data_IF_549960484203
#
_entry.id   IF_549960484203
#
_cell.length_a   1.000
_cell.length_b   1.000
_cell.length_c   1.000
_cell.angle_alpha   90.00
_cell.angle_beta   90.00
_cell.angle_gamma   90.00
#
_symmetry.space_group_name_H-M   'P 1'
#
loop_
_entity.id
_entity.type
_entity.pdbx_description
1 polymer ?
#
# COMPACT_ATOMS: atom_id res chain seq x y z
N UNK A 1 -19.96 11.40 -1.42
CA UNK A 1 -18.99 11.49 -2.90
C UNK A 1 -18.21 10.46 -2.90
N UNK A 2 -18.04 9.81 -2.90
CA UNK A 2 -16.95 8.61 -2.65
C UNK A 2 -16.20 8.09 -3.65
N UNK A 3 -15.14 9.06 -3.77
CA UNK A 3 -13.57 8.93 -4.49
C UNK A 3 -13.47 6.56 -4.13
N UNK A 4 -13.72 6.03 -5.39
CA UNK A 4 -13.77 4.84 -5.36
C UNK A 4 -12.14 5.00 -6.34
N UNK A 5 -10.82 4.75 -5.77
CA UNK A 5 -9.20 4.12 -6.32
C UNK A 5 -9.62 2.98 -6.64
N UNK A 6 -10.18 2.54 -7.53
CA UNK A 6 -10.07 1.68 -8.49
C UNK A 6 -9.64 1.87 -9.65
N UNK A 7 -8.18 1.47 -10.34
CA UNK A 7 -8.07 1.65 -11.77
C UNK A 7 -8.20 0.17 -12.37
N UNK A 8 -9.10 -0.48 -13.00
CA UNK A 8 -9.59 -1.37 -13.48
C UNK A 8 -8.42 -1.39 -14.75
N UNK A 9 -7.30 -1.92 -14.87
CA UNK A 9 -6.12 -1.98 -15.46
C UNK A 9 -5.93 -3.28 -16.62
N UNK A 10 -6.63 -3.09 -17.75
CA UNK A 10 -6.10 -4.30 -18.29
C UNK A 10 -4.80 -4.38 -19.60
N UNK A 11 -4.16 -2.72 -19.15
CA UNK A 11 -2.68 -2.20 -19.99
C UNK A 11 -2.47 -0.90 -19.17
N UNK A 12 -1.34 -1.09 -18.57
CA UNK A 12 -0.72 0.01 -18.19
C UNK A 12 -0.71 1.19 -19.51
N UNK A 13 -0.11 0.54 -20.58
CA UNK A 13 -0.09 1.72 -21.19
C UNK A 13 -0.91 2.57 -22.29
N UNK A 14 -2.33 1.83 -21.71
CA UNK A 14 -3.56 2.43 -22.34
C UNK A 14 -4.36 3.23 -21.13
N UNK A 15 -4.18 3.10 -19.94
CA UNK A 15 -4.50 3.97 -18.93
C UNK A 15 -3.92 5.33 -18.69
N UNK A 16 -2.02 5.42 -19.36
CA UNK A 16 -1.29 5.79 -18.57
C UNK A 16 -1.20 7.43 -18.63
N UNK A 17 -2.41 8.03 -19.36
CA UNK A 17 -2.76 9.55 -19.46
C UNK A 17 -3.56 9.89 -17.98
N UNK A 18 -4.67 9.04 -17.65
CA UNK A 18 -5.60 8.48 -16.49
C UNK A 18 -5.08 8.50 -15.42
N UNK A 19 -3.67 7.30 -15.57
CA UNK A 19 -2.93 7.21 -14.22
C UNK A 19 -2.12 8.74 -13.86
N UNK A 20 -1.43 9.47 -15.04
CA UNK A 20 -0.69 10.46 -14.90
C UNK A 20 -1.58 11.78 -14.37
N UNK A 21 -2.48 11.25 -14.70
CA UNK A 21 -3.58 12.58 -14.13
C UNK A 21 -4.24 12.66 -12.87
N UNK A 22 -4.03 11.47 -12.30
CA UNK A 22 -4.30 10.60 -10.92
C UNK A 22 -3.29 10.90 -10.15
N UNK A 23 -2.29 10.70 -10.56
CA UNK A 23 -1.00 11.42 -9.66
C UNK A 23 -0.55 12.46 -9.65
N UNK A 24 -0.57 13.31 -10.79
CA UNK A 24 -0.46 14.73 -11.19
C UNK A 24 -1.28 15.47 -10.04
N UNK A 25 -2.64 14.57 -10.04
CA UNK A 25 -3.44 16.14 -9.04
C UNK A 25 -3.32 15.75 -7.42
N UNK A 26 -2.55 14.95 -6.77
CA UNK A 26 -2.22 14.51 -5.27
C UNK A 26 -0.92 15.34 -5.20
N UNK A 27 -0.20 16.22 -5.54
CA UNK A 27 1.22 16.75 -5.11
C UNK A 27 1.74 17.60 -6.36
N UNK A 28 1.04 18.66 -6.65
CA UNK A 28 2.02 19.48 -7.74
C UNK A 28 2.83 20.52 -7.21
N UNK A 29 2.78 20.17 -5.70
CA UNK A 29 3.60 21.27 -4.63
C UNK A 29 4.72 20.35 -4.35
N UNK A 30 4.44 19.11 -4.34
CA UNK A 30 5.78 18.35 -3.20
C UNK A 30 5.91 17.20 -3.92
N UNK A 31 7.40 16.89 -4.44
CA UNK A 31 8.18 15.41 -4.57
C UNK A 31 7.81 14.86 -3.55
N UNK A 32 6.52 14.16 -3.71
CA UNK A 32 6.05 12.93 -3.09
C UNK A 32 5.82 11.64 -3.60
N UNK A 33 6.06 10.31 -2.99
CA UNK A 33 5.77 9.55 -3.09
C UNK A 33 4.42 8.73 -3.49
N UNK A 34 4.33 7.67 -3.95
CA UNK A 34 2.70 7.08 -3.78
C UNK A 34 2.89 5.43 -3.87
N UNK A 35 1.71 4.84 -4.13
CA UNK A 35 1.49 3.88 -4.58
C UNK A 35 0.54 3.50 -5.43
N UNK A 36 0.39 2.18 -5.91
CA UNK A 36 -0.51 2.17 -7.34
C UNK A 36 -0.94 0.36 -6.91
N UNK A 37 -2.02 -0.08 -6.49
CA UNK A 37 -3.14 -1.17 -7.08
C UNK A 37 -3.21 -1.69 -8.33
N UNK A 38 -3.03 -2.47 -9.04
CA UNK A 38 -3.69 -2.46 -10.29
C UNK A 38 -4.10 -3.83 -10.33
N UNK A 39 -5.52 -3.96 -10.80
CA UNK A 39 -6.18 -5.34 -10.59
C UNK A 39 -7.00 -5.72 -11.63
N UNK A 40 -6.81 -7.06 -11.91
CA UNK A 40 -7.38 -7.07 -13.45
C UNK A 40 -8.94 -7.36 -13.41
N UNK A 41 -9.91 -6.80 -14.61
CA UNK A 41 -10.94 -6.79 -14.45
C UNK A 41 -11.91 -8.16 -13.95
N UNK A 42 -11.76 -8.88 -14.44
CA UNK A 42 -11.96 -10.15 -13.84
C UNK A 42 -12.21 -10.42 -12.24
N UNK A 43 -11.03 -9.66 -11.47
CA UNK A 43 -10.92 -10.46 -10.11
C UNK A 43 -12.02 -9.11 -9.17
N UNK A 44 -13.06 -9.70 -8.78
CA UNK A 44 -13.80 -9.26 -7.63
C UNK A 44 -13.16 -8.83 -6.69
N UNK A 45 -12.88 -7.28 -6.49
CA UNK A 45 -12.38 -6.65 -5.93
C UNK A 45 -13.32 -5.23 -5.06
N UNK A 46 -12.72 -4.98 -4.17
CA UNK A 46 -13.70 -3.62 -3.32
C UNK A 46 -11.96 -3.04 -2.34
N UNK A 47 -12.35 -1.48 -2.54
CA UNK A 47 -11.68 -0.72 -1.65
C UNK A 47 -12.07 -0.29 -0.31
N UNK A 48 -10.94 -1.02 0.64
CA UNK A 48 -11.42 -0.53 2.25
C UNK A 48 -10.84 0.11 2.90
N UNK A 49 -9.46 0.76 2.41
CA UNK A 49 -8.77 1.57 3.04
C UNK A 49 -7.95 2.21 2.15
N UNK A 50 -7.98 3.74 1.98
CA UNK A 50 -6.91 4.87 0.84
C UNK A 50 -6.84 6.10 1.92
N UNK A 51 -5.69 5.98 2.77
CA UNK A 51 -5.34 7.00 3.65
C UNK A 51 -3.62 7.36 3.13
N UNK A 52 -3.25 8.85 3.84
CA UNK A 52 -1.92 9.00 3.93
C UNK A 52 -2.11 9.56 5.80
N UNK A 53 -0.74 8.87 6.46
CA UNK A 53 -1.21 9.26 7.55
C UNK A 53 0.67 9.30 7.78
N UNK A 54 0.39 11.02 8.62
CA UNK A 54 1.74 11.19 8.39
C UNK A 54 3.19 10.89 7.26
N UNK A 55 2.25 10.80 6.19
CA UNK A 55 3.16 10.80 5.10
C UNK A 55 2.82 9.45 4.63
N UNK A 56 3.31 8.11 5.62
CA UNK A 56 3.24 6.78 5.24
C UNK A 56 1.60 6.84 3.89
N UNK A 57 2.07 6.32 3.05
CA UNK A 57 0.69 5.86 2.00
C UNK A 57 0.13 4.79 2.39
N UNK A 58 -0.60 4.58 2.13
CA UNK A 58 -1.17 2.85 1.97
C UNK A 58 -2.89 3.11 1.50
N UNK A 59 -2.74 2.28 0.57
CA UNK A 59 -3.93 1.48 -0.17
C UNK A 59 -3.95 0.28 -0.13
N UNK A 60 -5.54 0.32 0.26
CA UNK A 60 -5.83 -1.65 0.56
C UNK A 60 -7.41 -1.73 0.00
N UNK A 61 -7.15 -3.50 -0.48
CA UNK A 61 -8.08 -3.79 -1.37
C UNK A 61 -8.70 -4.93 -0.75
N UNK A 62 -9.83 -5.50 -0.49
CA UNK A 62 -10.52 -6.78 -0.69
C UNK A 62 -10.26 -7.38 -1.69
N UNK A 63 -10.00 -8.80 -1.72
CA UNK A 63 -10.43 -9.52 -2.96
C UNK A 63 -11.40 -10.64 -2.81
N UNK A 64 -12.00 -10.77 -3.11
CA UNK A 64 -12.76 -11.94 -3.11
C UNK A 64 -12.40 -13.13 -3.92
N UNK A 65 -12.59 -14.22 -3.38
CA UNK A 65 -11.56 -15.92 -3.56
C UNK A 65 -12.59 -16.64 -3.09
N UNK A 66 -12.96 -17.80 -3.76
CA UNK A 66 -13.58 -18.72 -3.86
C UNK A 66 -13.77 -19.63 -2.26
N UNK A 67 -12.00 -20.05 -2.43
CA UNK A 67 -11.64 -20.56 -1.14
C UNK A 67 -11.11 -20.05 0.04
N UNK A 68 -10.64 -18.45 0.04
CA UNK A 68 -10.16 -18.09 1.26
C UNK A 68 -11.68 -17.13 1.49
N UNK A 69 -12.94 -17.23 1.44
CA UNK A 69 -13.92 -16.12 0.74
C UNK A 69 -13.34 -14.73 0.73
N UNK A 70 -12.05 -14.49 1.12
CA UNK A 70 -11.55 -12.74 0.57
C UNK A 70 -10.11 -12.58 0.85
N UNK A 71 -9.10 -12.20 0.47
CA UNK A 71 -7.66 -11.97 0.81
C UNK A 71 -7.84 -10.12 0.72
N UNK A 72 -7.33 -9.97 2.04
CA UNK A 72 -6.57 -8.19 2.12
C UNK A 72 -5.76 -7.79 1.34
N UNK A 73 -5.67 -7.20 0.35
CA UNK A 73 -4.04 -6.48 -0.11
C UNK A 73 -3.72 -5.24 -0.14
N UNK A 74 -2.85 -4.85 0.62
CA UNK A 74 -2.16 -3.85 0.84
C UNK A 74 -1.04 -3.55 0.27
N UNK A 75 -1.43 -2.28 -0.40
CA UNK A 75 0.76 -1.38 -0.96
C UNK A 75 0.55 -0.28 0.13
N UNK A 76 1.65 -0.08 0.66
CA UNK A 76 2.26 0.46 1.99
C UNK A 76 3.49 1.57 1.36
N UNK A 77 3.96 2.87 1.34
CA UNK A 77 4.85 3.57 0.81
C UNK A 77 5.41 4.11 2.16
N UNK A 78 6.15 4.49 2.41
CA UNK A 78 6.99 5.25 3.40
C UNK A 78 8.10 6.04 3.21
N UNK A 79 7.88 7.40 3.12
CA UNK A 79 9.36 8.05 2.65
C UNK A 79 10.77 7.99 3.69
N UNK A 80 11.92 7.72 3.15
CA UNK A 80 13.12 7.89 3.93
C UNK A 80 13.25 8.58 4.96
N UNK A 81 11.92 9.97 5.15
CA UNK A 81 12.59 11.18 6.63
C UNK A 81 11.45 10.97 7.72
N UNK A 82 10.29 9.68 7.44
CA UNK A 82 9.80 9.50 8.38
C UNK A 82 9.41 8.40 8.89
N UNK A 83 8.92 7.78 9.88
CA UNK A 83 8.92 6.48 10.96
C UNK A 83 7.66 6.27 10.23
N UNK A 84 7.72 4.54 10.52
CA UNK A 84 6.64 3.47 10.14
C UNK A 84 5.53 3.87 11.17
N UNK A 85 4.28 4.32 10.58
CA UNK A 85 2.79 4.19 11.45
C UNK A 85 2.36 2.96 12.22
N UNK A 86 2.79 2.34 13.22
CA UNK A 86 2.10 0.94 13.16
C UNK A 86 0.91 0.66 13.72
N UNK A 87 0.81 1.61 14.14
CA UNK A 87 -1.30 1.40 13.86
C UNK A 87 -1.91 1.51 12.75
N UNK A 88 -1.08 1.22 11.89
CA UNK A 88 -1.85 0.99 10.21
C UNK A 88 -1.82 -0.46 9.72
N UNK A 89 -0.66 -1.14 10.74
CA UNK A 89 -0.51 -2.29 10.52
C UNK A 89 -1.09 -2.96 11.26
N UNK A 90 -1.72 -2.47 13.38
CA UNK A 90 -2.18 -3.45 13.97
C UNK A 90 -3.99 -3.15 13.07
N UNK A 91 -4.60 -2.15 12.58
CA UNK A 91 -5.83 -2.00 11.46
C UNK A 91 -5.50 -2.83 10.61
N UNK A 92 -4.82 -3.19 9.22
CA UNK A 92 -4.87 -4.29 8.65
C UNK A 92 -4.62 -5.58 9.09
N UNK A 93 -4.17 -5.80 10.07
CA UNK A 93 -4.06 -7.31 11.06
C UNK A 93 -5.26 -7.58 11.57
N UNK A 94 -6.31 -6.74 12.08
CA UNK A 94 -7.39 -6.72 12.67
C UNK A 94 -8.50 -6.59 11.37
N UNK A 95 -8.06 -6.37 10.25
CA UNK A 95 -9.22 -6.47 8.98
C UNK A 95 -9.45 -7.88 8.39
N UNK A 96 -8.53 -8.62 8.49
CA UNK A 96 -8.69 -10.14 7.44
C UNK A 96 -7.22 -11.10 8.38
N UNK A 97 -7.63 -12.04 8.12
CA UNK A 97 -6.66 -13.13 8.76
C UNK A 97 -5.60 -13.11 7.43
N UNK A 98 -6.41 -13.48 6.15
CA UNK A 98 -5.46 -13.51 4.96
C UNK A 98 -5.06 -12.36 4.08
N UNK A 99 -3.59 -12.06 4.70
CA UNK A 99 -3.99 -10.87 3.73
C UNK A 99 -2.70 -11.10 3.64
N UNK A 100 -2.35 -9.68 2.28
CA UNK A 100 -1.09 -9.93 1.87
C UNK A 100 -0.96 -7.94 1.93
N UNK A 101 0.70 -7.75 2.59
CA UNK A 101 0.91 -6.91 2.52
C UNK A 101 2.26 -5.95 1.91
N UNK A 102 2.38 -5.24 1.25
CA UNK A 102 3.87 -5.20 0.44
C UNK A 102 3.80 -3.63 0.17
N UNK A 103 5.38 -3.24 -0.16
CA UNK A 103 5.66 -2.25 -0.78
C UNK A 103 7.08 -1.59 -0.19
N UNK A 104 7.29 -0.33 -0.47
CA UNK A 104 8.52 0.33 0.30
C UNK A 104 8.52 1.06 1.56
N UNK A 105 9.03 0.57 2.51
CA UNK A 105 8.50 1.07 4.07
C UNK A 105 10.05 2.19 3.69
N UNK A 106 10.97 1.65 3.62
CA UNK A 106 12.68 2.24 3.69
C UNK A 106 13.25 1.71 4.91
N UNK A 107 12.96 0.61 5.24
CA UNK A 107 13.28 -0.14 6.27
C UNK A 107 14.61 -0.64 5.96
N UNK A 108 15.78 -0.27 6.37
CA UNK A 108 16.80 -1.43 6.98
C UNK A 108 16.93 -2.15 7.82
N UNK A 109 17.02 -4.06 7.80
CA UNK A 109 17.24 -4.94 8.50
C UNK A 109 17.49 -5.47 8.43
N UNK A 110 18.87 -5.98 8.99
CA UNK A 110 20.05 -7.26 8.79
C UNK A 110 19.56 -8.79 9.02
N UNK A 111 18.16 -8.95 8.93
CA UNK A 111 17.53 -10.08 8.81
C UNK A 111 16.88 -10.25 7.84
N UNK A 112 16.53 -9.17 6.98
CA UNK A 112 16.19 -9.11 5.66
C UNK A 112 17.24 -8.88 4.90
N UNK A 113 18.59 -9.34 4.83
CA UNK A 113 19.43 -8.98 3.93
C UNK A 113 20.13 -7.36 3.43
N UNK A 114 19.76 -6.55 4.55
CA UNK A 114 20.15 -5.27 4.66
C UNK A 114 21.44 -5.06 5.26
N UNK A 115 22.73 -4.43 4.63
CA UNK A 115 24.03 -3.90 5.62
C UNK A 115 24.15 -3.90 7.02
N UNK A 116 22.79 -2.78 7.42
CA UNK A 116 22.73 -2.31 8.69
C UNK A 116 21.44 -1.97 8.93
N UNK A 117 20.34 -2.10 10.16
CA UNK A 117 19.36 -2.05 10.72
C UNK A 117 19.24 -0.56 11.20
N UNK A 118 18.63 -0.01 10.53
CA UNK A 118 18.17 1.61 10.68
C UNK A 118 16.72 1.84 11.51
N UNK A 119 16.89 2.63 11.93
CA UNK A 119 15.41 2.85 12.95
C UNK A 119 13.78 2.44 12.36
N UNK A 120 13.98 2.82 11.21
CA UNK A 120 12.20 2.25 10.83
C UNK A 120 12.82 0.12 10.39
N UNK A 121 13.75 -0.18 10.41
CA UNK A 121 13.73 -1.35 10.61
C UNK A 121 13.70 -2.03 11.91
N UNK A 122 13.99 -1.06 12.99
CA UNK A 122 13.61 -1.62 14.47
C UNK A 122 11.86 -1.70 14.23
N UNK A 123 11.64 -0.67 13.98
CA UNK A 123 10.08 -0.39 14.20
C UNK A 123 9.35 -1.57 13.32
N UNK A 124 9.94 -2.23 11.98
CA UNK A 124 9.53 -3.20 11.45
C UNK A 124 9.71 -4.26 12.20
N UNK A 125 10.77 -4.21 13.36
CA UNK A 125 10.72 -6.09 13.79
C UNK A 125 9.79 -5.78 14.54
N UNK A 126 9.12 -4.08 15.31
CA UNK A 126 8.13 -4.82 15.75
C UNK A 126 6.90 -5.37 15.45
N UNK A 127 6.52 -5.01 14.25
CA UNK A 127 5.43 -5.47 13.62
C UNK A 127 5.54 -6.67 13.04
N UNK A 128 6.51 -7.64 13.24
CA UNK A 128 6.70 -9.11 12.52
C UNK A 128 6.98 -9.90 13.51
N UNK A 129 6.83 -9.46 14.79
CA UNK A 129 6.98 -9.87 15.99
C UNK A 129 5.23 -10.57 16.55
#
# INVERSE_FOLDING_TARGET
>A
MIKILHLNITSIKKHKDELLSRFSNDQLDKLGGGVLLAIKENIKCYEIFNKTIEKNVILAVKIETKILKSILIASIYVPSTVKIHLNVFHELYKMNNNRIIVGDLNAALLSMGSRKTNTRGRQLQEILK
#
